data_IF_040020023851
#
_entry.id   IF_040020023851
#
_cell.length_a   1.000
_cell.length_b   1.000
_cell.length_c   1.000
_cell.angle_alpha   90.00
_cell.angle_beta   90.00
_cell.angle_gamma   90.00
#
_symmetry.space_group_name_H-M   'P 1'
#
loop_
_entity.id
_entity.type
_entity.pdbx_description
1 polymer ?
#
# COMPACT_ATOMS: atom_id res chain seq x y z
N UNK A 1 -28.74 -20.94 1.18
CA UNK A 1 -28.01 -21.50 0.42
C UNK A 1 -26.60 -20.61 -0.17
N UNK A 2 -25.32 -20.61 -0.17
CA UNK A 2 -24.31 -19.56 -1.05
C UNK A 2 -24.71 -19.57 -2.97
N UNK A 3 -25.30 -18.93 -2.98
CA UNK A 3 -25.07 -18.75 -4.50
C UNK A 3 -23.68 -19.50 -5.33
N UNK A 4 -24.18 -20.15 -5.99
CA UNK A 4 -23.00 -20.96 -7.23
C UNK A 4 -21.97 -19.99 -7.90
N UNK A 5 -20.97 -20.22 -7.61
CA UNK A 5 -19.59 -19.21 -7.92
C UNK A 5 -19.98 -18.97 -9.72
N UNK A 6 -20.03 -17.99 -10.05
CA UNK A 6 -20.22 -17.53 -11.62
C UNK A 6 -18.86 -18.65 -11.88
N UNK A 7 -18.93 -19.31 -12.89
CA UNK A 7 -17.76 -19.93 -12.95
C UNK A 7 -17.02 -18.97 -14.20
N UNK A 8 -15.51 -18.44 -13.81
CA UNK A 8 -14.71 -17.72 -14.66
C UNK A 8 -14.19 -16.12 -14.11
N UNK A 9 -14.67 -15.65 -13.19
CA UNK A 9 -14.01 -14.85 -12.30
C UNK A 9 -12.58 -14.69 -11.76
N UNK A 10 -11.71 -13.61 -11.86
CA UNK A 10 -10.81 -14.14 -11.15
C UNK A 10 -10.60 -13.57 -9.59
N UNK A 11 -10.28 -14.07 -8.78
CA UNK A 11 -10.76 -14.10 -7.49
C UNK A 11 -9.40 -12.99 -6.54
N UNK A 12 -9.68 -12.10 -6.00
CA UNK A 12 -8.64 -11.07 -5.16
C UNK A 12 -7.91 -12.05 -4.14
N UNK A 13 -6.79 -12.04 -4.17
CA UNK A 13 -5.48 -12.82 -4.14
C UNK A 13 -5.25 -12.01 -2.97
N UNK A 14 -4.46 -10.81 -3.24
CA UNK A 14 -3.90 -9.90 -2.02
C UNK A 14 -4.19 -8.68 -2.37
N UNK A 15 -3.86 -7.48 -1.52
CA UNK A 15 -4.50 -6.47 -1.67
C UNK A 15 -3.05 -5.61 -0.65
N UNK A 16 -2.10 -4.91 -1.35
CA UNK A 16 -1.34 -3.86 -0.43
C UNK A 16 -1.69 -2.41 -0.84
N UNK A 17 -1.57 -1.58 0.02
CA UNK A 17 -2.04 -0.14 -0.19
C UNK A 17 -0.32 0.47 0.33
N UNK A 18 -0.34 1.87 -0.51
CA UNK A 18 0.87 2.64 -0.32
C UNK A 18 0.07 3.87 0.00
N UNK A 19 0.40 4.73 1.50
CA UNK A 19 0.08 5.96 1.79
C UNK A 19 0.99 6.75 1.04
N UNK A 20 0.31 7.38 0.47
CA UNK A 20 1.30 9.12 0.67
C UNK A 20 1.42 9.88 1.31
N UNK A 21 2.70 10.60 1.75
CA UNK A 21 2.99 11.39 2.87
C UNK A 21 1.88 12.48 2.99
N UNK A 22 2.08 13.46 1.95
CA UNK A 22 1.41 14.82 1.80
C UNK A 22 0.17 14.72 1.50
N UNK A 23 -0.83 13.95 0.83
CA UNK A 23 -1.92 13.64 -0.12
C UNK A 23 -2.98 12.62 0.80
N UNK A 24 -3.68 12.84 0.63
CA UNK A 24 -4.58 11.70 1.14
C UNK A 24 -5.31 10.62 0.52
N UNK A 25 -4.32 10.66 -0.88
CA UNK A 25 -4.46 9.36 -1.73
C UNK A 25 -3.64 8.36 -1.55
N UNK A 26 -4.10 6.84 -1.77
CA UNK A 26 -3.73 5.83 -0.81
C UNK A 26 -3.11 5.51 -2.68
N UNK A 27 -2.14 4.42 -3.03
CA UNK A 27 -1.91 3.91 -4.04
C UNK A 27 -2.59 2.52 -3.25
N UNK A 28 -3.66 1.76 -4.02
CA UNK A 28 -3.96 0.13 -3.90
C UNK A 28 -3.11 -0.39 -5.19
N UNK A 29 -2.63 -1.92 -4.64
CA UNK A 29 -2.62 -2.67 -5.52
C UNK A 29 -3.12 -3.64 -5.08
N UNK A 30 -3.92 -4.71 -6.23
CA UNK A 30 -4.61 -5.59 -5.69
C UNK A 30 -4.90 -6.68 -6.84
N UNK A 31 -4.34 -7.89 -6.60
CA UNK A 31 -4.01 -9.05 -7.01
C UNK A 31 -4.38 -10.06 -7.35
N UNK A 32 -5.63 -10.11 -8.49
CA UNK A 32 -6.18 -10.79 -8.82
C UNK A 32 -5.39 -12.24 -9.24
N UNK A 33 -6.48 -13.68 -8.98
CA UNK A 33 -6.22 -14.81 -9.72
C UNK A 33 -7.09 -15.59 -10.38
N UNK A 34 -6.93 -16.49 -11.31
CA UNK A 34 -7.56 -17.27 -12.18
C UNK A 34 -6.37 -18.22 -12.24
N UNK A 35 -6.31 -19.59 -11.97
CA UNK A 35 -5.44 -20.33 -12.07
C UNK A 35 -4.19 -19.69 -12.49
N UNK A 36 -3.40 -19.88 -13.38
CA UNK A 36 -2.15 -19.35 -13.86
C UNK A 36 -1.91 -18.13 -14.42
N UNK A 37 -3.45 -17.34 -14.76
CA UNK A 37 -3.32 -15.94 -14.66
C UNK A 37 -3.75 -15.18 -13.60
N UNK A 38 -2.75 -14.41 -13.36
CA UNK A 38 -2.63 -13.27 -12.52
C UNK A 38 -2.26 -12.14 -13.09
N UNK A 39 -3.35 -11.09 -12.58
CA UNK A 39 -3.28 -9.63 -12.59
C UNK A 39 -2.60 -9.40 -11.63
N UNK A 40 -2.20 -8.03 -11.88
CA UNK A 40 -2.03 -6.72 -10.70
C UNK A 40 -3.02 -5.68 -11.53
N UNK A 41 -3.95 -5.17 -10.53
CA UNK A 41 -4.73 -3.92 -10.50
C UNK A 41 -3.85 -2.74 -10.08
N UNK A 42 -3.80 -1.61 -10.08
CA UNK A 42 -3.12 -0.73 -9.57
C UNK A 42 -4.48 0.61 -9.66
N UNK A 43 -4.94 1.35 -8.66
CA UNK A 43 -6.11 2.11 -8.29
C UNK A 43 -5.56 3.00 -7.44
N UNK A 44 -5.63 4.54 -7.70
CA UNK A 44 -5.70 5.30 -6.99
C UNK A 44 -7.16 5.81 -5.50
N UNK A 45 -7.13 5.45 -4.11
CA UNK A 45 -8.25 5.49 -3.62
C UNK A 45 -7.58 6.82 -2.76
N UNK A 46 -9.02 7.56 -2.53
CA UNK A 46 -8.77 8.91 -1.74
C UNK A 46 -10.37 8.36 -0.63
N UNK A 47 -10.31 8.75 0.46
CA UNK A 47 -11.47 8.92 1.34
C UNK A 47 -12.05 9.73 0.77
N UNK A 48 -13.98 8.83 0.73
CA UNK A 48 -14.96 10.25 0.33
C UNK A 48 -14.75 10.07 -1.28
N UNK A 49 -13.93 9.69 -2.61
CA UNK A 49 -14.46 9.73 -3.46
C UNK A 49 -14.10 8.30 -4.05
N UNK A 50 -14.28 8.36 -5.26
CA UNK A 50 -14.80 7.25 -5.90
C UNK A 50 -13.04 6.47 -6.68
N UNK A 51 -13.06 5.59 -6.41
CA UNK A 51 -11.50 5.08 -6.92
C UNK A 51 -11.59 5.19 -8.11
N UNK A 52 -10.27 5.70 -8.48
CA UNK A 52 -9.69 6.06 -9.67
C UNK A 52 -8.66 5.07 -10.45
N UNK A 53 -9.44 3.91 -11.49
CA UNK A 53 -8.99 3.32 -11.80
C UNK A 53 -7.63 3.62 -13.05
N UNK A 54 -6.89 2.44 -12.64
CA UNK A 54 -5.38 2.33 -13.55
C UNK A 54 -4.76 1.40 -14.18
N UNK A 55 -3.54 0.91 -14.13
CA UNK A 55 -3.06 -0.38 -14.54
C UNK A 55 -3.33 -1.13 -14.39
N UNK A 56 -4.14 -2.57 -15.41
CA UNK A 56 -4.02 -3.69 -15.13
C UNK A 56 -2.68 -4.42 -15.29
N UNK A 57 -2.06 -5.21 -15.07
CA UNK A 57 -0.49 -5.55 -16.08
C UNK A 57 -0.85 -6.94 -15.05
N UNK A 58 0.13 -7.69 -15.69
CA UNK A 58 0.64 -9.01 -15.41
C UNK A 58 2.22 -9.43 -15.24
N UNK A 59 2.65 -7.60 -14.73
CA UNK A 59 3.37 -7.78 -13.85
C UNK A 59 3.41 -8.15 -12.55
N UNK A 60 4.42 -8.65 -11.72
CA UNK A 60 4.13 -9.33 -10.16
C UNK A 60 5.15 -7.96 -9.80
N UNK A 61 4.56 -7.00 -9.10
CA UNK A 61 4.82 -5.70 -8.40
C UNK A 61 5.89 -6.82 -6.80
N UNK A 62 6.89 -6.14 -6.79
CA UNK A 62 7.33 -6.28 -5.46
C UNK A 62 7.32 -5.23 -4.62
N UNK A 63 6.18 -5.59 -3.84
CA UNK A 63 5.24 -4.52 -2.93
C UNK A 63 6.42 -3.83 -1.93
N UNK A 64 7.31 -4.45 -1.88
CA UNK A 64 8.41 -4.03 -0.41
C UNK A 64 9.30 -2.64 -1.26
N UNK A 65 9.57 -3.02 -2.38
CA UNK A 65 9.93 -1.85 -3.12
C UNK A 65 9.57 -0.52 -4.03
N UNK A 66 8.03 -1.03 -4.02
CA UNK A 66 7.19 0.23 -4.31
C UNK A 66 7.01 1.32 -3.44
N UNK A 67 7.25 2.94 -3.99
CA UNK A 67 7.36 3.99 -3.10
C UNK A 67 6.38 4.72 -3.86
N UNK A 68 5.69 5.98 -3.70
CA UNK A 68 4.83 6.75 -3.74
C UNK A 68 5.12 7.89 -3.57
N UNK A 69 5.49 9.20 -4.15
CA UNK A 69 5.73 9.98 -3.93
C UNK A 69 4.61 11.20 -2.82
N UNK A 70 5.57 12.00 -2.20
CA UNK A 70 4.44 12.22 -1.63
C UNK A 70 3.08 13.14 -1.36
N UNK A 71 3.57 13.31 -2.74
CA UNK A 71 1.74 14.06 -3.27
C UNK A 71 1.01 13.54 -4.10
N UNK A 72 1.57 11.83 -4.07
CA UNK A 72 0.81 10.81 -4.91
C UNK A 72 0.49 10.68 -5.99
N UNK A 73 1.51 11.51 -6.86
CA UNK A 73 1.79 11.74 -8.56
C UNK A 73 2.37 10.47 -9.05
N UNK A 74 3.03 10.36 -8.71
CA UNK A 74 4.17 9.35 -8.80
C UNK A 74 4.37 8.05 -8.60
N UNK A 75 4.97 7.00 -8.96
CA UNK A 75 5.29 5.99 -8.23
C UNK A 75 6.36 5.29 -8.54
N UNK A 76 7.52 4.87 -8.19
CA UNK A 76 9.03 3.65 -7.65
C UNK A 76 8.44 2.80 -8.03
N UNK A 77 8.47 1.87 -9.13
CA UNK A 77 8.09 0.46 -8.60
C UNK A 77 8.94 -0.52 -8.93
N UNK A 78 9.23 -1.62 -8.36
CA UNK A 78 10.23 -2.93 -8.60
C UNK A 78 9.01 -3.94 -9.46
N UNK A 79 9.53 -4.46 -10.22
CA UNK A 79 8.32 -5.21 -11.14
C UNK A 79 9.40 -6.38 -11.69
N UNK A 80 8.72 -7.74 -11.71
CA UNK A 80 9.66 -8.89 -12.21
C UNK A 80 7.91 -9.26 -13.48
N UNK A 81 8.77 -10.13 -14.51
CA UNK A 81 7.75 -10.53 -15.19
C UNK A 81 8.05 -12.07 -15.03
N UNK A 82 7.19 -12.84 -14.19
CA UNK A 82 7.10 -14.25 -14.39
C UNK A 82 6.79 -14.74 -15.76
N UNK A 83 7.51 -15.81 -16.07
CA UNK A 83 8.04 -16.57 -17.22
C UNK A 83 8.26 -16.01 -18.59
N UNK A 84 9.01 -14.81 -18.40
CA UNK A 84 9.54 -14.38 -19.73
C UNK A 84 10.70 -14.86 -19.86
N UNK A 85 10.80 -16.04 -21.61
CA UNK A 85 11.71 -16.76 -22.20
C UNK A 85 13.30 -16.05 -21.84
N UNK A 86 14.07 -16.90 -21.11
CA UNK A 86 15.39 -16.38 -21.23
C UNK A 86 16.49 -16.14 -22.29
N UNK A 87 15.79 -16.65 -23.93
CA UNK A 87 16.99 -16.31 -24.99
C UNK A 87 16.16 -15.34 -25.74
N UNK A 88 15.40 -14.00 -25.25
CA UNK A 88 14.68 -13.35 -26.44
C UNK A 88 16.03 -12.40 -26.61
N UNK A 89 15.49 -12.21 -28.18
CA UNK A 89 16.68 -11.47 -28.93
C UNK A 89 16.51 -10.25 -28.76
N UNK A 90 15.35 -9.89 -28.19
CA UNK A 90 15.34 -8.38 -27.87
C UNK A 90 15.09 -8.14 -26.35
N UNK A 91 15.98 -6.86 -25.82
CA UNK A 91 16.36 -6.45 -24.16
C UNK A 91 14.26 -6.27 -23.99
N UNK A 92 13.79 -7.20 -23.35
CA UNK A 92 12.79 -6.91 -22.57
C UNK A 92 12.75 -6.19 -21.05
N UNK A 93 11.85 -5.22 -20.83
CA UNK A 93 12.12 -4.38 -19.97
C UNK A 93 11.26 -5.63 -18.72
N UNK A 94 11.89 -5.48 -17.54
CA UNK A 94 11.83 -6.20 -16.41
C UNK A 94 11.45 -7.78 -16.68
N UNK A 95 11.77 -8.41 -17.77
CA UNK A 95 12.18 -9.68 -17.56
C UNK A 95 13.92 -10.10 -17.43
N UNK A 96 14.01 -11.04 -16.91
CA UNK A 96 15.76 -11.96 -16.60
C UNK A 96 15.72 -12.70 -15.47
N UNK A 97 16.93 -13.26 -15.27
CA UNK A 97 17.18 -14.36 -15.04
C UNK A 97 17.37 -14.22 -12.98
N UNK A 98 17.24 -12.82 -12.53
CA UNK A 98 18.14 -11.91 -11.44
C UNK A 98 16.93 -11.52 -10.62
N UNK A 99 16.36 -10.38 -11.09
CA UNK A 99 15.60 -9.65 -9.51
C UNK A 99 14.58 -8.97 -10.31
N UNK A 100 14.45 -8.54 -11.04
CA UNK A 100 13.18 -8.02 -12.15
C UNK A 100 14.15 -6.48 -11.99
N UNK A 101 13.05 -5.10 -12.94
CA UNK A 101 13.55 -3.80 -13.12
C UNK A 101 12.74 -2.92 -12.25
N UNK A 102 13.48 -1.48 -12.05
CA UNK A 102 12.58 -0.39 -11.46
C UNK A 102 12.23 0.77 -12.26
N UNK A 103 11.67 1.48 -12.32
CA UNK A 103 11.25 2.58 -13.27
C UNK A 103 10.03 3.84 -12.25
N UNK A 104 10.28 4.88 -12.92
CA UNK A 104 9.10 5.60 -11.94
C UNK A 104 8.52 5.71 -13.38
N UNK A 105 6.75 6.16 -12.92
CA UNK A 105 5.70 5.95 -13.47
C UNK A 105 4.87 7.19 -13.01
N UNK A 106 3.92 7.43 -13.74
CA UNK A 106 2.48 8.19 -12.88
C UNK A 106 1.13 7.59 -12.44
N UNK A 107 1.08 7.83 -11.63
CA UNK A 107 -0.30 7.15 -10.51
C UNK A 107 -1.38 7.27 -11.22
N UNK A 108 -2.08 6.56 -11.67
CA UNK A 108 -2.33 4.96 -11.09
C UNK A 108 -2.06 4.12 -12.35
N UNK A 109 -1.22 4.15 -13.20
CA UNK A 109 -0.69 3.74 -14.08
C UNK A 109 0.96 3.16 -14.59
N UNK A 110 1.23 2.23 -15.26
CA UNK A 110 2.86 1.80 -15.79
C UNK A 110 3.42 1.80 -16.38
N UNK A 111 2.99 3.32 -17.10
CA UNK A 111 4.10 3.93 -18.05
C UNK A 111 5.08 4.32 -17.66
N UNK A 112 5.91 3.45 -17.76
CA UNK A 112 7.60 4.12 -17.43
C UNK A 112 7.90 5.33 -18.05
N UNK A 113 7.98 5.99 -17.00
CA UNK A 113 8.77 7.40 -17.67
C UNK A 113 10.28 7.41 -17.82
N UNK A 114 10.90 6.46 -17.04
CA UNK A 114 12.22 5.88 -16.56
C UNK A 114 12.47 5.51 -17.70
N UNK A 115 13.81 5.17 -18.08
CA UNK A 115 14.30 4.01 -18.66
C UNK A 115 14.30 2.97 -17.13
N UNK A 116 14.29 1.54 -17.72
CA UNK A 116 14.14 0.49 -16.94
C UNK A 116 15.81 -0.16 -16.06
N UNK A 117 15.72 0.55 -14.95
CA UNK A 117 17.25 0.00 -14.03
C UNK A 117 17.32 -1.73 -13.77
N UNK A 118 17.95 -2.57 -14.01
CA UNK A 118 18.27 -3.58 -13.62
C UNK A 118 18.42 -3.77 -11.70
N UNK A 119 17.47 -4.30 -11.26
CA UNK A 119 17.42 -4.24 -9.43
C UNK A 119 18.38 -4.76 -8.87
N UNK A 120 19.54 -5.71 -9.17
CA UNK A 120 20.88 -5.97 -9.01
C UNK A 120 22.16 -5.49 -10.13
N UNK A 121 23.40 -5.52 -9.77
CA UNK A 121 24.07 -5.18 -10.25
C UNK A 121 24.67 -6.14 -11.69
N UNK A 122 24.44 -7.14 -10.98
CA UNK A 122 24.67 -8.56 -12.04
C UNK A 122 23.66 -9.25 -12.78
N UNK A 123 22.40 -7.85 -12.84
CA UNK A 123 20.57 -8.41 -14.06
C UNK A 123 21.11 -7.27 -14.90
N UNK A 124 21.29 -7.59 -15.91
CA UNK A 124 20.79 -6.88 -17.59
C UNK A 124 18.84 -7.45 -17.86
N UNK A 125 18.78 -6.84 -16.53
CA UNK A 125 16.97 -6.61 -16.64
C UNK A 125 16.88 -5.28 -16.43
N UNK A 126 17.01 -4.76 -17.62
CA UNK A 126 17.10 -2.92 -17.79
C UNK A 126 16.78 -2.77 -19.24
N UNK A 127 16.80 -1.33 -19.46
CA UNK A 127 16.96 -0.82 -20.87
C UNK A 127 15.78 -0.23 -21.39
N UNK A 128 16.07 0.77 -22.45
CA UNK A 128 15.21 1.57 -22.83
C UNK A 128 13.54 1.89 -22.63
N UNK A 129 13.13 2.24 -21.88
CA UNK A 129 11.73 2.35 -21.97
C UNK A 129 10.61 3.09 -23.27
N UNK A 130 9.95 2.87 -23.81
CA UNK A 130 9.08 3.26 -25.30
C UNK A 130 8.60 4.72 -24.63
N UNK A 131 7.94 4.63 -23.16
CA UNK A 131 7.79 6.21 -22.62
C UNK A 131 8.55 6.99 -21.43
N UNK A 132 9.84 6.36 -22.07
CA UNK A 132 11.28 7.06 -21.09
C UNK A 132 11.13 8.68 -21.60
N UNK A 133 11.14 9.56 -20.75
CA UNK A 133 11.31 10.96 -20.64
C UNK A 133 13.13 11.46 -20.80
N UNK A 134 13.06 12.50 -21.49
CA UNK A 134 14.27 13.29 -21.39
C UNK A 134 15.46 13.06 -20.46
N UNK A 135 16.57 12.54 -20.58
CA UNK A 135 17.77 11.86 -19.49
C UNK A 135 17.61 13.46 -18.35
N UNK A 136 17.62 14.46 -18.16
CA UNK A 136 17.08 15.62 -17.48
C UNK A 136 15.70 15.46 -16.67
N UNK A 137 14.36 14.66 -17.25
CA UNK A 137 13.28 14.69 -16.67
C UNK A 137 13.17 13.49 -15.81
N UNK A 138 14.04 12.35 -16.32
CA UNK A 138 14.23 11.07 -15.81
C UNK A 138 15.25 11.49 -14.33
N UNK A 139 16.09 12.47 -14.52
CA UNK A 139 16.88 12.45 -13.13
C UNK A 139 16.17 12.76 -12.21
N UNK A 140 14.90 14.70 -12.81
CA UNK A 140 14.20 14.59 -11.88
C UNK A 140 13.48 13.90 -11.11
N UNK A 141 13.05 12.79 -11.73
CA UNK A 141 11.86 11.60 -11.42
C UNK A 141 12.60 10.77 -10.65
N UNK A 142 14.07 10.07 -10.58
CA UNK A 142 14.83 9.68 -9.93
C UNK A 142 15.04 10.50 -8.18
N UNK A 143 15.33 11.81 -8.36
CA UNK A 143 15.61 12.69 -7.23
C UNK A 143 14.61 12.57 -6.15
N UNK A 144 13.05 12.51 -6.81
CA UNK A 144 11.93 12.12 -5.80
C UNK A 144 11.97 11.43 -4.63
N UNK A 145 13.01 10.73 -5.33
CA UNK A 145 12.59 9.14 -4.98
C UNK A 145 14.45 8.78 -4.21
N UNK A 146 15.25 9.36 -4.49
CA UNK A 146 16.69 9.17 -3.82
C UNK A 146 16.78 8.85 -2.55
N UNK A 147 16.14 9.64 -1.60
CA UNK A 147 16.03 9.77 0.00
C UNK A 147 15.40 8.63 0.24
N UNK A 148 14.99 7.61 -0.83
CA UNK A 148 14.06 6.79 -0.01
C UNK A 148 14.34 5.78 -0.65
N UNK A 149 15.48 5.46 -1.93
CA UNK A 149 16.18 4.44 -2.74
C UNK A 149 17.60 4.47 -1.79
N UNK A 150 17.95 4.48 -1.30
CA UNK A 150 19.36 4.18 -0.70
C UNK A 150 18.83 2.40 -0.22
N UNK A 151 18.93 1.57 -1.18
CA UNK A 151 19.07 0.56 -1.08
C UNK A 151 20.28 0.12 -0.50
N UNK A 152 19.81 -0.66 0.48
CA UNK A 152 21.04 -1.61 0.97
C UNK A 152 21.51 -2.53 -0.05
N UNK A 153 22.26 -2.50 -0.78
CA UNK A 153 22.63 -3.82 -1.26
C UNK A 153 21.69 -4.60 -1.02
N UNK A 154 20.93 -5.21 -2.37
CA UNK A 154 19.84 -6.35 -2.47
C UNK A 154 20.38 -7.54 -1.57
N UNK A 155 21.86 -7.89 -1.34
CA UNK A 155 22.21 -8.53 -0.71
C UNK A 155 22.32 -8.58 0.73
N UNK A 156 22.23 -8.06 1.45
CA UNK A 156 21.91 -7.07 2.55
C UNK A 156 20.82 -6.81 2.43
N UNK A 157 19.92 -7.58 2.98
CA UNK A 157 18.26 -7.52 4.03
C UNK A 157 18.95 -6.24 5.09
N UNK A 158 18.68 -5.18 4.61
CA UNK A 158 19.17 -4.10 5.61
C UNK A 158 18.33 -4.25 6.80
N UNK A 159 18.25 -3.57 8.04
CA UNK A 159 16.97 -3.69 9.25
C UNK A 159 16.36 -3.69 8.50
N UNK A 160 15.30 -4.76 9.36
CA UNK A 160 13.66 -4.83 8.91
C UNK A 160 13.00 -3.50 9.11
N UNK A 161 13.52 -2.45 10.33
CA UNK A 161 12.99 -1.16 10.26
C UNK A 161 13.20 -0.11 9.06
N UNK A 162 13.84 -0.08 8.04
CA UNK A 162 13.81 0.71 6.80
C UNK A 162 12.73 0.28 6.26
N UNK A 163 12.53 -0.85 5.92
CA UNK A 163 11.01 -0.91 4.93
C UNK A 163 9.87 -0.44 5.16
N UNK A 164 9.48 -0.04 6.81
CA UNK A 164 7.98 0.43 6.80
C UNK A 164 8.11 1.98 7.17
N UNK A 165 9.23 2.21 7.91
CA UNK A 165 9.64 3.79 7.72
C UNK A 165 9.46 4.41 6.28
N UNK A 166 9.89 4.00 5.31
CA UNK A 166 10.00 4.09 3.66
C UNK A 166 9.23 4.06 3.01
N UNK A 167 8.06 3.13 3.68
CA UNK A 167 6.66 2.42 2.77
C UNK A 167 5.44 3.19 3.04
N UNK A 168 5.56 3.68 4.45
CA UNK A 168 4.75 3.80 5.54
C UNK A 168 4.92 4.74 6.43
N UNK A 169 5.18 5.99 6.05
CA UNK A 169 5.25 7.19 6.63
C UNK A 169 4.43 7.53 7.99
N UNK A 170 4.98 7.63 9.16
CA UNK A 170 5.00 7.77 10.72
C UNK A 170 4.72 6.44 11.68
N UNK A 171 4.96 5.63 11.06
CA UNK A 171 5.20 4.37 11.87
C UNK A 171 6.61 4.43 13.07
N UNK A 172 6.31 4.47 13.72
CA UNK A 172 7.43 4.43 15.09
C UNK A 172 7.44 2.69 15.59
N UNK A 173 8.57 2.26 16.01
CA UNK A 173 9.51 1.07 16.33
C UNK A 173 8.86 1.06 18.18
N UNK A 174 8.34 -0.01 18.38
CA UNK A 174 8.01 -0.03 20.02
C UNK A 174 9.68 -0.47 20.20
N UNK A 175 9.93 -0.23 21.47
CA UNK A 175 10.93 -0.49 22.39
C UNK A 175 10.49 -2.21 22.96
N UNK A 176 11.49 -3.06 23.44
CA UNK A 176 11.42 -4.50 23.69
C UNK A 176 10.54 -4.14 24.69
N UNK A 177 10.67 -3.41 25.77
CA UNK A 177 9.96 -3.90 26.74
C UNK A 177 8.24 -2.64 26.75
N UNK A 178 8.02 -2.27 25.59
CA UNK A 178 6.69 -1.83 25.32
C UNK A 178 6.05 -3.06 24.48
N UNK A 179 6.71 -3.71 23.69
CA UNK A 179 6.74 -5.14 22.95
C UNK A 179 6.08 -6.23 24.42
N UNK A 180 6.81 -6.48 25.35
CA UNK A 180 6.52 -6.88 26.41
C UNK A 180 5.34 -6.51 27.13
N UNK A 181 5.14 -5.91 27.10
CA UNK A 181 3.87 -5.33 27.88
C UNK A 181 2.78 -5.96 27.09
N UNK A 182 2.45 -5.77 25.80
CA UNK A 182 2.06 -5.83 24.63
C UNK A 182 1.89 -8.08 24.50
N UNK A 183 2.81 -8.41 24.72
CA UNK A 183 2.83 -10.04 24.22
C UNK A 183 2.29 -11.02 25.56
N UNK A 184 2.42 -9.90 26.74
CA UNK A 184 1.53 -11.14 28.11
C UNK A 184 0.25 -11.45 27.95
N UNK A 185 0.02 -11.18 26.55
CA UNK A 185 -1.30 -12.05 25.49
C UNK A 185 -0.98 -13.20 26.04
N UNK A 186 -1.84 -14.00 26.39
CA UNK A 186 -2.02 -16.00 25.80
C UNK A 186 -2.55 -15.70 24.27
N UNK A 187 -2.01 -15.65 23.75
CA UNK A 187 -2.47 -16.80 22.49
C UNK A 187 -2.83 -17.61 22.52
N UNK A 188 -4.55 -17.61 22.69
CA UNK A 188 -5.46 -18.90 22.88
C UNK A 188 -5.04 -19.20 21.56
N UNK A 189 -4.01 -20.12 21.86
CA UNK A 189 -4.23 -21.71 20.52
C UNK A 189 -5.23 -22.20 21.15
N UNK A 190 -6.46 -22.41 20.67
CA UNK A 190 -7.52 -23.73 21.47
C UNK A 190 -6.43 -25.13 21.26
N UNK A 191 -6.23 -25.20 22.37
CA UNK A 191 -5.58 -26.44 22.88
C UNK A 191 -5.42 -27.38 22.07
N UNK A 192 -4.80 -28.07 21.54
CA UNK A 192 -4.64 -29.37 20.79
C UNK A 192 -5.31 -30.37 22.33
N UNK A 193 -6.46 -30.91 22.44
CA UNK A 193 -7.18 -31.49 22.90
C UNK A 193 -6.01 -32.79 22.93
N UNK A 194 -5.73 -33.17 24.07
CA UNK A 194 -4.75 -34.52 24.33
C UNK A 194 -5.61 -35.89 23.77
N UNK A 195 -5.37 -37.02 23.98
CA UNK A 195 -6.19 -38.36 23.62
C UNK A 195 -7.20 -38.31 24.33
N UNK A 196 -7.22 -37.72 25.34
CA UNK A 196 -8.08 -37.74 26.51
C UNK A 196 -9.09 -36.18 26.52
N UNK A 197 -8.84 -35.72 25.52
CA UNK A 197 -10.13 -34.69 25.77
C UNK A 197 -9.58 -33.04 26.30
N UNK A 198 -8.85 -33.75 27.46
CA UNK A 198 -8.30 -32.57 27.92
C UNK A 198 -7.97 -31.37 27.66
N UNK A 199 -8.39 -29.96 28.12
CA UNK A 199 -7.88 -28.93 27.36
C UNK A 199 -6.51 -28.51 27.99
N UNK A 200 -4.94 -29.04 28.00
CA UNK A 200 -3.72 -28.53 28.84
C UNK A 200 -3.97 -27.04 27.63
N UNK A 201 -3.87 -25.82 28.96
CA UNK A 201 -3.69 -24.70 28.56
C UNK A 201 -2.09 -24.41 28.36
N UNK A 202 -2.29 -24.36 26.61
CA UNK A 202 -0.51 -24.43 26.40
C UNK A 202 -0.32 -22.90 26.99
N UNK A 203 0.57 -22.43 28.02
CA UNK A 203 1.01 -21.62 28.40
C UNK A 203 2.37 -21.41 27.46
N UNK A 204 2.41 -20.45 26.50
CA UNK A 204 3.10 -20.19 25.78
C UNK A 204 4.27 -19.54 26.49
N UNK A 205 5.51 -20.05 27.06
CA UNK A 205 6.72 -19.82 27.58
C UNK A 205 7.11 -19.01 26.30
N UNK A 206 7.14 -18.20 25.92
CA UNK A 206 7.59 -17.49 25.13
C UNK A 206 9.13 -17.34 24.85
N UNK A 207 9.40 -18.18 23.94
CA UNK A 207 11.00 -18.75 24.17
C UNK A 207 11.73 -17.11 23.32
N UNK A 208 13.17 -17.39 23.70
CA UNK A 208 13.68 -16.01 23.30
C UNK A 208 13.30 -15.46 21.94
N UNK A 209 12.50 -16.02 20.84
CA UNK A 209 12.03 -15.90 19.83
C UNK A 209 11.31 -14.72 19.62
N UNK A 210 10.89 -14.06 20.54
CA UNK A 210 9.62 -12.54 20.10
C UNK A 210 10.65 -11.65 19.97
N UNK A 211 12.32 -11.73 20.32
CA UNK A 211 13.38 -10.86 19.43
C UNK A 211 12.97 -10.60 18.13
N UNK A 212 11.81 -11.56 17.35
CA UNK A 212 11.84 -11.58 16.04
C UNK A 212 10.10 -10.98 15.96
N UNK A 213 9.59 -10.52 16.37
CA UNK A 213 8.37 -9.72 15.43
C UNK A 213 8.57 -8.35 15.80
N UNK A 214 8.53 -7.76 14.37
CA UNK A 214 8.38 -6.36 13.88
C UNK A 214 7.07 -5.66 14.74
N UNK A 215 7.38 -4.85 15.86
CA UNK A 215 6.12 -4.06 16.29
C UNK A 215 5.90 -3.00 15.84
N UNK A 216 5.23 -2.15 15.25
CA UNK A 216 5.52 -0.83 15.33
C UNK A 216 3.89 -0.35 15.69
N UNK A 217 3.64 1.13 16.08
CA UNK A 217 2.56 1.71 16.11
C UNK A 217 2.56 3.35 15.44
N UNK A 218 1.18 3.65 14.90
CA UNK A 218 0.82 4.51 14.40
C UNK A 218 -0.34 5.17 15.49
N UNK A 219 0.45 6.00 16.39
CA UNK A 219 -0.54 7.15 17.79
C UNK A 219 -1.41 7.92 16.63
N UNK A 220 -2.52 8.16 17.21
CA UNK A 220 -3.24 9.35 17.13
C UNK A 220 -4.09 9.83 18.25
N UNK A 221 -4.75 10.76 18.22
CA UNK A 221 -5.35 11.06 19.71
C UNK A 221 -6.10 10.45 20.48
N UNK A 222 -6.80 9.55 19.69
CA UNK A 222 -7.99 8.38 20.26
C UNK A 222 -7.14 6.99 20.68
N UNK A 223 -6.34 7.08 20.41
CA UNK A 223 -5.34 5.74 20.55
C UNK A 223 -4.33 5.51 19.58
N UNK A 224 -3.97 3.94 19.63
CA UNK A 224 -3.00 3.80 18.35
C UNK A 224 -3.19 2.37 17.59
N UNK A 225 -3.15 2.60 16.63
CA UNK A 225 -2.72 1.27 15.31
C UNK A 225 -1.68 0.50 15.80
N UNK A 226 -1.27 -0.68 15.97
CA UNK A 226 -0.65 -1.63 16.42
C UNK A 226 0.22 -2.66 15.13
N UNK A 227 0.90 -2.85 14.57
CA UNK A 227 1.00 -3.66 13.62
C UNK A 227 2.14 -4.82 13.98
N UNK A 228 2.13 -6.25 13.84
CA UNK A 228 2.77 -7.35 14.21
C UNK A 228 3.01 -7.36 13.21
N UNK A 229 4.78 -8.08 12.47
CA UNK A 229 4.86 -8.38 11.56
C UNK A 229 5.72 -9.83 11.83
N UNK A 230 5.25 -11.31 11.92
CA UNK A 230 6.37 -12.45 11.93
C UNK A 230 7.87 -12.48 10.75
N UNK A 231 8.77 -12.68 11.33
CA UNK A 231 10.06 -12.86 11.26
C UNK A 231 10.41 -13.53 10.48
N UNK A 232 9.72 -14.85 10.89
CA UNK A 232 9.98 -16.57 10.28
C UNK A 232 10.54 -16.81 9.35
N UNK A 233 10.24 -16.02 8.24
CA UNK A 233 10.93 -15.84 6.87
C UNK A 233 10.83 -14.63 6.11
N UNK A 234 12.33 -13.92 6.39
CA UNK A 234 12.45 -12.68 6.08
C UNK A 234 13.02 -13.06 4.13
N UNK A 235 12.79 -14.18 3.72
CA UNK A 235 12.31 -14.36 2.41
C UNK A 235 10.94 -13.28 2.03
N UNK A 236 10.65 -12.16 2.19
CA UNK A 236 10.06 -10.87 1.81
C UNK A 236 9.76 -11.53 0.48
N UNK A 237 9.90 -12.59 -0.17
CA UNK A 237 9.15 -12.44 -1.59
C UNK A 237 8.02 -13.20 -1.74
N UNK A 238 6.97 -12.68 -1.85
CA UNK A 238 5.68 -12.88 -1.94
C UNK A 238 4.50 -14.03 -0.99
N UNK A 239 3.60 -13.78 -0.14
CA UNK A 239 2.93 -14.05 0.86
C UNK A 239 3.46 -13.52 2.10
N UNK A 240 3.01 -12.25 2.42
CA UNK A 240 3.23 -12.06 3.62
C UNK A 240 2.52 -13.30 4.56
N UNK A 241 3.08 -14.00 5.45
CA UNK A 241 2.77 -14.34 6.46
C UNK A 241 2.38 -12.79 7.64
N UNK A 242 0.78 -13.50 7.46
CA UNK A 242 0.08 -13.08 8.48
C UNK A 242 0.42 -11.41 9.38
N UNK A 243 0.63 -10.38 8.37
CA UNK A 243 0.55 -9.12 9.12
C UNK A 243 -0.46 -9.25 10.03
N UNK A 244 -0.66 -8.48 11.20
CA UNK A 244 -1.30 -8.85 12.13
C UNK A 244 -1.48 -7.02 12.71
N UNK A 245 -2.97 -6.53 12.15
CA UNK A 245 -2.91 -5.12 12.95
C UNK A 245 -4.08 -4.76 14.20
N UNK A 246 -3.85 -4.61 15.27
CA UNK A 246 -4.49 -4.32 16.30
C UNK A 246 -4.84 -2.75 16.84
N UNK A 247 -5.98 -2.29 17.24
CA UNK A 247 -6.13 -0.72 17.39
C UNK A 247 -6.26 -0.98 19.33
N UNK A 248 -5.54 0.12 19.73
CA UNK A 248 -5.49 0.19 20.89
C UNK A 248 -5.90 1.78 21.20
N UNK A 249 -7.06 1.60 22.09
CA UNK A 249 -8.06 2.69 22.46
C UNK A 249 -6.84 3.48 23.60
N UNK A 250 -6.63 4.61 24.03
CA UNK A 250 -5.89 5.11 25.20
C UNK A 250 -6.32 4.32 26.34
N UNK A 251 -5.48 3.88 26.98
CA UNK A 251 -6.13 3.10 28.58
C UNK A 251 -6.73 1.51 28.53
N UNK A 252 -6.91 1.20 26.88
CA UNK A 252 -7.32 -0.53 27.06
C UNK A 252 -6.53 -1.42 26.93
N UNK A 253 -6.80 -2.22 26.42
CA UNK A 253 -6.15 -3.55 26.14
C UNK A 253 -6.19 -3.65 24.57
N UNK A 254 -5.34 -3.80 23.69
CA UNK A 254 -5.49 -3.86 22.18
C UNK A 254 -6.57 -4.58 21.47
N UNK A 255 -7.27 -4.47 20.53
CA UNK A 255 -8.23 -5.06 20.09
C UNK A 255 -7.76 -6.01 18.71
N UNK A 256 -7.51 -6.97 18.08
CA UNK A 256 -7.42 -7.54 17.19
C UNK A 256 -8.17 -7.09 16.22
N UNK A 257 -7.63 -7.16 14.52
CA UNK A 257 -8.28 -6.82 13.69
C UNK A 257 -8.44 -7.64 12.97
N UNK A 258 -9.43 -8.83 12.79
CA UNK A 258 -8.55 -10.51 12.09
C UNK A 258 -9.17 -10.41 10.68
N UNK A 259 -10.24 -9.11 10.14
CA UNK A 259 -10.58 -8.73 8.63
C UNK A 259 -9.70 -8.08 8.23
N UNK A 260 -8.46 -7.00 8.83
CA UNK A 260 -7.47 -6.31 8.08
C UNK A 260 -6.32 -7.14 7.24
N UNK A 261 -6.36 -6.55 6.40
CA UNK A 261 -4.65 -7.43 5.58
C UNK A 261 -3.69 -6.14 4.94
N UNK A 262 -4.23 -5.08 5.62
CA UNK A 262 -3.66 -3.35 5.58
C UNK A 262 -4.31 -2.78 6.71
N UNK A 263 -3.94 -1.83 7.35
CA UNK A 263 -4.55 -0.50 7.77
C UNK A 263 -3.39 0.85 8.44
N UNK A 264 -3.87 1.60 8.13
CA UNK A 264 -3.56 2.74 8.33
C UNK A 264 -3.97 3.85 9.40
N UNK A 265 -3.87 4.88 9.80
CA UNK A 265 -4.21 6.24 10.22
C UNK A 265 -4.00 7.39 9.25
N UNK A 266 -4.62 8.19 8.62
CA UNK A 266 -4.05 8.91 7.63
C UNK A 266 -3.91 10.43 8.68
N UNK A 267 -3.43 11.58 7.95
CA UNK A 267 -3.22 12.72 9.11
C UNK A 267 -4.33 13.31 9.56
N UNK A 268 -5.87 13.57 9.39
CA UNK A 268 -7.22 13.28 9.64
C UNK A 268 -7.34 12.75 11.11
N UNK A 269 -6.73 11.31 11.29
CA UNK A 269 -6.96 10.27 11.94
C UNK A 269 -8.20 9.82 12.02
N UNK A 270 -8.25 9.50 10.34
CA UNK A 270 -9.33 8.53 10.03
C UNK A 270 -8.76 6.93 10.03
N UNK A 271 -8.97 6.18 10.45
CA UNK A 271 -8.35 4.69 10.07
C UNK A 271 -9.01 4.20 8.81
N UNK A 272 -8.33 3.87 8.04
CA UNK A 272 -7.93 3.40 6.56
C UNK A 272 -8.08 1.77 6.56
N UNK A 273 -8.76 1.08 6.33
CA UNK A 273 -8.80 -0.31 6.31
C UNK A 273 -8.86 -0.95 5.10
N UNK A 274 -8.05 -2.11 4.02
CA UNK A 274 -7.86 -3.20 3.20
C UNK A 274 -8.62 -4.25 3.89
N UNK A 275 -9.52 -5.18 3.48
CA UNK A 275 -10.03 -6.10 4.28
C UNK A 275 -9.89 -7.75 3.30
N UNK A 276 -9.65 -8.43 4.37
CA UNK A 276 -9.69 -10.13 3.76
C UNK A 276 -10.87 -9.74 2.54
N UNK A 277 -11.68 -9.62 2.91
CA UNK A 277 -12.95 -10.21 1.81
C UNK A 277 -13.13 -9.07 0.50
N UNK A 278 -12.07 -8.11 0.36
CA UNK A 278 -11.72 -7.36 -0.42
C UNK A 278 -12.22 -5.71 -0.44
N UNK A 279 -12.89 -5.31 0.79
CA UNK A 279 -13.04 -3.99 1.12
C UNK A 279 -11.97 -2.86 1.31
N UNK A 280 -12.39 -1.93 0.69
CA UNK A 280 -11.86 -0.51 1.39
C UNK A 280 -12.61 0.48 1.97
N UNK A 281 -12.00 0.28 3.21
CA UNK A 281 -12.79 1.03 4.25
C UNK A 281 -12.21 2.12 4.87
N UNK A 282 -13.42 3.33 5.56
CA UNK A 282 -12.63 4.34 6.09
C UNK A 282 -13.48 4.23 7.26
N UNK A 283 -12.73 4.51 8.46
CA UNK A 283 -13.47 5.05 9.70
C UNK A 283 -13.20 6.38 10.20
N UNK A 284 -14.03 6.67 11.38
CA UNK A 284 -14.24 7.70 11.83
C UNK A 284 -14.07 7.69 13.84
N UNK A 285 -13.38 8.29 14.39
CA UNK A 285 -13.69 8.12 16.00
C UNK A 285 -15.47 8.03 15.75
N UNK A 286 -15.96 7.24 17.03
CA UNK A 286 -17.35 7.27 17.42
C UNK A 286 -17.66 8.69 18.03
N UNK A 287 -18.45 9.29 17.77
CA UNK A 287 -19.47 9.90 18.96
C UNK A 287 -19.85 8.96 19.87
N UNK A 288 -20.65 9.47 21.36
CA UNK A 288 -21.21 8.64 22.16
C UNK A 288 -22.44 8.56 22.21
N UNK A 289 -23.04 9.23 21.25
CA UNK A 289 -23.96 7.91 20.09
C UNK A 289 -24.01 7.63 19.76
N UNK A 290 -23.00 7.35 18.52
CA UNK A 290 -22.44 6.08 17.25
C UNK A 290 -22.67 4.72 17.79
N UNK A 291 -23.34 4.16 16.78
CA UNK A 291 -23.15 2.86 16.48
C UNK A 291 -21.76 2.45 16.01
N UNK A 292 -20.97 1.50 17.24
CA UNK A 292 -19.17 1.60 16.62
C UNK A 292 -19.33 0.05 16.03
N UNK A 293 -18.63 -0.18 14.45
CA UNK A 293 -17.67 -1.22 13.93
C UNK A 293 -17.68 -2.18 14.68
N UNK A 294 -18.11 -3.29 14.30
CA UNK A 294 -17.54 -4.88 14.71
C UNK A 294 -16.60 -5.04 15.26
N UNK A 295 -16.07 -5.02 16.38
CA UNK A 295 -14.10 -5.81 16.67
C UNK A 295 -13.38 -4.33 16.68
N UNK A 296 -14.24 -2.84 16.45
CA UNK A 296 -13.33 -1.23 15.93
C UNK A 296 -13.88 -0.35 17.52
N UNK A 297 -14.04 -0.98 18.73
CA UNK A 297 -14.53 0.22 19.67
C UNK A 297 -14.01 1.50 19.42
N UNK A 298 -14.92 2.10 19.66
CA UNK A 298 -14.90 3.86 19.24
C UNK A 298 -14.53 4.10 17.60
N UNK A 299 -14.94 3.39 16.86
CA UNK A 299 -14.77 3.85 15.30
C UNK A 299 -16.02 3.51 15.02
N UNK A 300 -16.23 3.79 13.89
CA UNK A 300 -17.41 4.43 13.13
C UNK A 300 -16.95 3.85 11.84
N UNK A 301 -17.93 3.00 10.89
CA UNK A 301 -17.69 2.76 9.96
C UNK A 301 -18.26 3.87 8.49
N UNK A 302 -17.38 4.84 8.06
CA UNK A 302 -17.65 6.05 7.07
C UNK A 302 -17.72 5.53 6.35
N UNK A 303 -16.67 5.02 5.35
CA UNK A 303 -17.31 4.55 3.80
C UNK A 303 -16.70 3.36 3.52
N UNK A 304 -17.41 2.33 2.75
CA UNK A 304 -17.41 1.16 2.41
C UNK A 304 -17.07 1.05 0.40
N UNK A 305 -15.72 0.27 -0.16
CA UNK A 305 -15.71 -0.16 -1.31
C UNK A 305 -15.19 -1.31 -1.48
N UNK A 306 -16.10 -2.39 -1.96
CA UNK A 306 -16.18 -3.39 -2.43
C UNK A 306 -15.19 -3.37 -3.86
N UNK A 307 -13.97 -4.02 -3.94
CA UNK A 307 -12.87 -4.19 -4.87
C UNK A 307 -12.78 -5.86 -5.85
N UNK A 308 -13.26 -6.85 -4.85
CA UNK A 308 -13.35 -8.20 -5.11
C UNK A 308 -13.44 -8.79 -6.19
N UNK A 309 -14.59 -7.97 -6.84
CA UNK A 309 -15.02 -8.36 -7.55
C UNK A 309 -14.65 -7.65 -9.09
N UNK A 310 -13.96 -6.93 -9.34
CA UNK A 310 -13.40 -5.81 -10.12
C UNK A 310 -12.63 -7.69 -10.89
N UNK A 311 -12.72 -6.97 -12.82
CA UNK A 311 -12.66 -7.44 -13.80
C UNK A 311 -11.46 -7.02 -14.27
N UNK A 312 -10.60 -7.92 -14.42
CA UNK A 312 -9.30 -7.56 -15.51
C UNK A 312 -9.52 -6.70 -16.58
N UNK A 313 -9.73 -5.60 -17.28
CA UNK A 313 -9.43 -4.64 -18.29
C UNK A 313 -8.04 -4.22 -18.23
N UNK A 314 -7.44 -4.53 -18.56
CA UNK A 314 -6.01 -3.51 -19.47
C UNK A 314 -6.33 -2.89 -20.71
N UNK A 315 -5.97 -1.61 -20.56
CA UNK A 315 -5.81 -0.83 -21.43
C UNK A 315 -4.80 -0.05 -22.10
N UNK A 316 -4.58 1.11 -22.61
CA UNK A 316 -3.49 1.42 -22.81
C UNK A 316 -3.55 2.57 -21.97
N UNK A 317 -2.02 2.75 -21.51
CA UNK A 317 -1.96 3.85 -20.26
C UNK A 317 -2.52 5.57 -21.50
N UNK A 318 -3.39 6.08 -20.62
CA UNK A 318 -3.38 7.67 -21.17
C UNK A 318 -2.40 8.38 -21.45
N UNK A 319 -2.67 9.22 -22.63
CA UNK A 319 -1.52 10.31 -23.66
C UNK A 319 -1.02 11.32 -21.96
N UNK A 320 -1.98 12.19 -20.76
CA UNK A 320 -1.23 12.76 -19.83
C UNK A 320 -1.08 11.82 -19.22
N UNK A 321 -0.32 10.18 -19.12
CA UNK A 321 0.21 9.48 -18.33
C UNK A 321 1.72 9.49 -18.51
N UNK A 322 1.63 9.63 -20.24
CA UNK A 322 2.98 9.47 -20.77
C UNK A 322 3.02 10.79 -21.27
N UNK A 323 2.58 12.25 -20.73
CA UNK A 323 3.10 13.27 -21.49
C UNK A 323 4.74 14.09 -20.64
N UNK A 324 5.47 14.91 -21.42
CA UNK A 324 6.44 15.23 -20.20
C UNK A 324 6.48 16.08 -19.28
N UNK A 325 7.07 16.86 -18.20
CA UNK A 325 7.11 16.60 -17.29
C UNK A 325 6.82 18.45 -17.26
N UNK A 326 7.35 19.13 -17.76
CA UNK A 326 7.31 20.41 -18.68
C UNK A 326 6.08 20.89 -19.47
N UNK A 327 5.46 19.84 -19.76
CA UNK A 327 3.88 20.17 -20.27
C UNK A 327 2.91 20.63 -19.65
N UNK A 328 2.95 19.95 -18.23
CA UNK A 328 1.71 20.47 -16.71
C UNK A 328 2.54 21.83 -16.29
N UNK A 329 3.52 22.13 -16.11
CA UNK A 329 3.91 23.17 -15.49
C UNK A 329 3.18 24.51 -16.11
N UNK A 330 3.43 24.41 -17.78
CA UNK A 330 2.05 25.31 -18.47
C UNK A 330 0.59 25.22 -18.20
N UNK A 331 0.15 24.22 -18.35
CA UNK A 331 -1.45 24.11 -18.10
C UNK A 331 -1.71 24.78 -16.53
N UNK A 332 -0.62 24.28 -15.52
CA UNK A 332 -1.06 24.88 -14.12
C UNK A 332 -1.33 26.07 -13.84
N UNK A 333 0.11 26.61 -14.92
CA UNK A 333 0.35 28.25 -14.62
C UNK A 333 -1.17 28.98 -15.12
N UNK A 334 -1.46 28.40 -16.61
CA UNK A 334 -2.37 28.75 -17.26
C UNK A 334 -4.10 28.41 -16.74
N UNK A 335 -4.36 27.45 -15.65
CA UNK A 335 -5.21 27.15 -14.99
C UNK A 335 -5.56 28.14 -13.86
N UNK A 336 -4.34 28.35 -13.59
CA UNK A 336 -4.16 29.40 -11.89
C UNK A 336 -4.25 30.89 -12.76
N UNK A 337 -4.02 31.15 -14.19
CA UNK A 337 -4.68 32.64 -14.51
C UNK A 337 -5.95 32.46 -15.46
N UNK A 338 -6.59 31.46 -15.16
CA UNK A 338 -8.04 31.41 -15.72
C UNK A 338 -9.13 31.76 -14.42
N UNK A 339 -8.32 30.99 -13.05
CA UNK A 339 -9.00 30.97 -11.74
C UNK A 339 -8.54 33.02 -11.45
N UNK A 340 -8.33 33.73 -12.12
CA UNK A 340 -8.56 35.23 -11.87
C UNK A 340 -9.53 35.57 -10.87
N UNK A 341 -9.81 36.13 -9.59
CA UNK A 341 -10.44 36.18 -9.11
C UNK A 341 -11.81 36.89 -9.41
N UNK A 342 -12.91 36.55 -9.52
CA UNK A 342 -14.25 37.39 -10.21
C UNK A 342 -14.16 38.39 -8.73
N UNK A 343 -14.10 39.34 -9.15
CA UNK A 343 -14.18 40.84 -8.71
C UNK A 343 -15.04 40.99 -7.86
N UNK A 344 -15.34 40.68 -6.75
CA UNK A 344 -17.05 40.68 -5.63
C UNK A 344 -17.75 41.99 -6.57
N UNK A 345 -18.78 41.85 -6.56
CA UNK A 345 -19.74 42.69 -7.11
C UNK A 345 -19.76 43.92 -5.91
N UNK A 346 -19.46 45.07 -6.67
CA UNK A 346 -19.58 46.22 -6.20
C UNK A 346 -20.76 46.30 -4.79
N UNK A 347 -20.51 46.41 -3.76
CA UNK A 347 -21.36 46.30 -2.38
C UNK A 347 -22.30 47.62 -3.13
N UNK A 348 -23.24 48.14 -3.47
CA UNK A 348 -24.20 48.98 -3.56
C UNK A 348 -24.53 49.66 -2.19
N UNK A 349 -23.58 50.73 -2.13
CA UNK A 349 -24.10 51.32 -0.19
C UNK A 349 -25.21 51.93 -0.42
N UNK A 350 -26.72 50.92 -0.57
CA UNK A 350 -27.89 51.80 -0.25
C UNK A 350 -28.55 52.05 1.01
N UNK A 351 -28.34 52.91 1.57
CA UNK A 351 -29.13 53.34 2.48
C UNK A 351 -28.98 52.92 3.75
N UNK A 352 -28.49 53.87 4.77
CA UNK A 352 -29.35 54.87 6.07
C UNK A 352 -30.28 55.44 5.80
N UNK A 353 -31.37 55.01 6.08
CA UNK A 353 -32.58 56.14 6.74
C UNK A 353 -32.99 55.51 7.59
#
# INVERSE_FOLDING_TARGET
MPAPAKPGTHNLNSIWCIPAAASPGLLVLARYAKARDIWTHLALWTPGKPLQHGAWARLRLITSACRVCPDAQFLCYAATRPNAPRDAAKPRPFAGSGSGGLAVSRVPWLSALTDVVGRTFMSNSGGPSKHALTAAEQQNLWDMFHVCLDFPDPTYLGEPDAWLAAQQPGWTHLSPQEVQHLTRWPVQRAGKRDAYGRSTPVVLSLPNGLQKCWIGQLACQSGRLLVRIPTRNTRFLEGIGHVRYCWQQQGQKPVPMPDAKWAWIDAQGQLLVATKSGHLETYRPARRSDKCAPGLSGWRLHASLDISTLTPSPGPSPSWARQSLAARTDRSASQRKRQKPTKPPPMDDEQAS
#
